data_IF_631423375464
#
_entry.id   IF_631423375464
#
_cell.length_a   1.000
_cell.length_b   1.000
_cell.length_c   1.000
_cell.angle_alpha   90.00
_cell.angle_beta   90.00
_cell.angle_gamma   90.00
#
_symmetry.space_group_name_H-M   'P 1'
#
loop_
_entity.id
_entity.type
_entity.pdbx_description
1 polymer ?
#
# COMPACT_ATOMS: atom_id res chain seq x y z
N UNK A 1 -13.09 -0.55 -4.56
CA UNK A 1 -12.38 -2.53 -4.86
C UNK A 1 -12.27 -3.05 -5.82
N UNK A 2 -12.90 -3.35 -6.74
CA UNK A 2 -13.07 -3.97 -8.61
C UNK A 2 -12.02 -2.86 -9.06
N UNK A 3 -11.91 -1.40 -9.27
CA UNK A 3 -11.34 -0.72 -9.93
C UNK A 3 -9.54 -0.66 -9.68
N UNK A 4 -9.78 -1.39 -8.03
CA UNK A 4 -8.12 -0.99 -7.71
C UNK A 4 -7.48 -2.14 -8.07
N UNK A 5 -8.21 -3.82 -7.82
CA UNK A 5 -7.94 -4.16 -8.12
C UNK A 5 -7.05 -4.82 -9.61
N UNK A 6 -8.31 -4.07 -10.97
CA UNK A 6 -8.03 -4.01 -12.25
C UNK A 6 -6.39 -2.91 -12.13
N UNK A 7 -6.38 -2.36 -11.87
CA UNK A 7 -5.35 -1.80 -11.70
C UNK A 7 -4.23 -2.23 -11.35
N UNK A 8 -4.15 -3.25 -10.48
CA UNK A 8 -3.04 -3.81 -9.93
C UNK A 8 -2.49 -4.54 -11.18
N UNK A 9 -3.93 -5.95 -11.38
CA UNK A 9 -3.51 -6.07 -12.66
C UNK A 9 -2.99 -5.82 -13.79
N UNK A 10 -3.47 -4.99 -14.40
CA UNK A 10 -3.03 -4.17 -15.17
C UNK A 10 -1.48 -3.74 -15.01
N UNK A 11 -1.14 -2.98 -14.11
CA UNK A 11 0.02 -2.54 -13.65
C UNK A 11 1.33 -3.90 -13.64
N UNK A 12 0.87 -5.52 -13.15
CA UNK A 12 1.59 -6.67 -13.29
C UNK A 12 1.64 -7.13 -14.60
N UNK A 13 1.36 -6.87 -15.63
CA UNK A 13 1.07 -7.20 -16.61
C UNK A 13 1.53 -6.23 -18.01
N UNK A 14 2.53 -5.15 -17.14
CA UNK A 14 3.29 -4.38 -17.69
C UNK A 14 4.56 -5.08 -18.18
N UNK A 15 5.21 -4.50 -19.32
CA UNK A 15 6.90 -5.51 -18.99
C UNK A 15 7.36 -5.07 -18.02
N UNK A 16 8.37 -5.88 -18.23
CA UNK A 16 9.59 -5.89 -16.76
C UNK A 16 10.25 -4.76 -17.05
N UNK A 17 10.59 -3.74 -17.62
CA UNK A 17 11.41 -2.85 -17.73
C UNK A 17 10.37 -1.83 -17.75
N UNK A 18 9.08 -1.59 -17.49
CA UNK A 18 8.18 -0.59 -17.01
C UNK A 18 8.10 -0.43 -15.67
N UNK A 19 8.00 -1.93 -15.00
CA UNK A 19 7.26 -2.31 -13.64
C UNK A 19 9.14 -1.75 -13.24
N UNK A 20 10.19 -1.70 -13.04
CA UNK A 20 11.32 -1.76 -12.69
C UNK A 20 12.09 0.19 -12.75
N UNK A 21 10.82 0.68 -13.39
CA UNK A 21 10.63 2.24 -13.17
C UNK A 21 10.73 2.64 -11.77
N UNK A 22 9.65 1.61 -11.28
CA UNK A 22 9.39 2.12 -10.39
C UNK A 22 9.87 0.91 -8.96
N UNK A 23 11.37 0.50 -9.27
CA UNK A 23 12.00 -0.81 -8.46
C UNK A 23 12.09 -0.09 -7.02
N UNK A 24 12.14 -0.58 -6.10
CA UNK A 24 12.75 -0.14 -4.86
C UNK A 24 14.32 0.16 -4.42
N UNK A 25 14.19 1.43 -4.33
CA UNK A 25 15.74 2.05 -4.14
C UNK A 25 16.36 1.66 -2.68
N UNK A 26 17.90 1.99 -3.14
CA UNK A 26 18.10 1.71 -1.96
C UNK A 26 18.04 2.57 -0.20
N UNK A 27 17.41 2.33 0.82
CA UNK A 27 17.12 3.24 1.46
C UNK A 27 15.74 3.19 1.93
N UNK A 28 15.24 2.97 0.58
CA UNK A 28 13.86 2.74 0.49
C UNK A 28 12.93 1.87 1.19
N UNK A 29 11.62 1.78 1.64
CA UNK A 29 10.72 0.11 1.64
C UNK A 29 10.06 0.22 0.29
N UNK A 30 9.44 0.81 -0.15
CA UNK A 30 8.94 1.26 -1.10
C UNK A 30 9.30 1.15 -2.80
N UNK A 31 8.45 0.56 -3.46
CA UNK A 31 8.66 0.04 -4.77
C UNK A 31 8.33 -1.09 -5.49
N UNK A 32 8.49 -1.58 -6.49
CA UNK A 32 8.71 -2.70 -6.80
C UNK A 32 9.59 -3.80 -6.78
N UNK A 33 9.46 -4.46 -6.00
CA UNK A 33 10.45 -5.49 -5.35
C UNK A 33 10.08 -7.34 -5.58
N UNK A 34 11.05 -8.06 -4.94
CA UNK A 34 10.46 -9.72 -4.60
C UNK A 34 10.41 -9.66 -3.38
N UNK A 35 11.33 -9.33 -2.90
CA UNK A 35 11.09 -9.61 -1.02
C UNK A 35 12.46 -8.65 -0.25
N UNK A 36 12.62 -8.57 0.98
CA UNK A 36 13.99 -8.27 1.37
C UNK A 36 14.25 -9.49 1.83
N UNK A 37 15.42 -9.76 1.29
CA UNK A 37 17.07 -10.46 2.00
C UNK A 37 17.32 -9.95 2.97
N UNK A 38 17.34 -11.23 4.48
CA UNK A 38 17.67 -10.39 5.78
C UNK A 38 18.54 -11.62 5.63
N UNK A 39 18.79 -12.78 5.56
CA UNK A 39 19.77 -13.61 5.23
C UNK A 39 20.38 -14.72 4.07
N UNK A 40 21.12 -15.22 4.07
CA UNK A 40 21.54 -16.18 2.98
C UNK A 40 20.51 -17.43 2.74
N UNK A 41 20.09 -17.94 4.08
CA UNK A 41 19.60 -19.29 4.58
C UNK A 41 18.17 -18.87 4.13
N UNK A 42 17.92 -17.52 3.98
CA UNK A 42 16.24 -17.43 3.96
C UNK A 42 15.89 -17.64 2.98
N UNK A 43 14.90 -18.61 2.60
CA UNK A 43 13.75 -19.27 1.47
C UNK A 43 12.92 -18.13 1.00
N UNK A 44 13.20 -18.09 -0.14
CA UNK A 44 12.26 -16.79 -0.89
C UNK A 44 11.07 -17.20 -1.24
N UNK A 45 9.96 -16.16 -1.06
CA UNK A 45 8.41 -16.46 -1.99
C UNK A 45 8.56 -16.30 -3.66
N UNK A 46 7.50 -17.04 -4.06
CA UNK A 46 7.67 -17.12 -5.05
C UNK A 46 6.75 -15.84 -5.71
N UNK A 47 6.77 -14.77 -5.55
CA UNK A 47 6.30 -13.23 -5.53
C UNK A 47 6.82 -12.36 -6.16
N UNK A 48 6.56 -11.45 -7.01
CA UNK A 48 6.87 -9.95 -7.13
C UNK A 48 5.35 -9.31 -6.27
N UNK A 49 6.11 -8.17 -5.47
CA UNK A 49 5.70 -7.14 -5.34
C UNK A 49 5.71 -5.98 -5.45
N UNK A 50 4.61 -4.98 -4.95
CA UNK A 50 4.31 -3.57 -5.12
C UNK A 50 4.15 -3.09 -3.49
N UNK A 51 5.41 -2.29 -3.00
CA UNK A 51 4.96 -1.58 -1.53
C UNK A 51 5.16 -0.33 -1.29
N UNK A 52 3.70 0.46 -1.16
CA UNK A 52 3.86 1.87 -1.27
C UNK A 52 2.73 2.45 -0.37
N UNK A 53 3.64 3.09 -0.04
CA UNK A 53 3.11 4.04 1.40
C UNK A 53 1.77 5.21 0.91
N UNK A 54 0.61 5.31 1.76
CA UNK A 54 -1.01 5.74 1.45
C UNK A 54 -1.33 6.25 2.15
N UNK A 55 -0.72 6.46 2.99
CA UNK A 55 -1.17 7.75 4.15
C UNK A 55 -0.21 7.71 5.19
N UNK A 56 -0.08 8.77 5.76
CA UNK A 56 -0.59 10.36 5.43
C UNK A 56 -0.37 10.66 4.10
N UNK A 57 -0.96 11.14 3.42
CA UNK A 57 -0.71 11.73 2.20
C UNK A 57 0.75 12.52 2.19
N UNK A 58 1.60 13.18 2.97
CA UNK A 58 2.14 14.13 2.99
C UNK A 58 3.50 13.05 2.93
N UNK A 59 3.84 11.83 3.57
CA UNK A 59 4.75 10.64 3.33
C UNK A 59 4.97 9.86 1.70
N UNK A 60 4.10 10.42 1.14
CA UNK A 60 3.96 9.56 -0.23
C UNK A 60 5.33 9.69 -1.12
N UNK A 61 5.68 8.91 -1.49
CA UNK A 61 7.05 9.04 -2.52
C UNK A 61 6.04 8.49 -3.57
N UNK A 62 5.99 9.82 -4.79
CA UNK A 62 5.05 9.73 -6.39
C UNK A 62 5.90 8.88 -6.91
N UNK A 63 7.41 9.42 -6.61
CA UNK A 63 8.24 8.73 -7.63
C UNK A 63 8.34 7.00 -7.70
N UNK A 64 7.47 6.20 -6.57
CA UNK A 64 7.28 5.03 -6.36
C UNK A 64 5.73 4.41 -7.07
N UNK A 65 4.69 5.88 -7.28
CA UNK A 65 3.48 5.40 -7.18
C UNK A 65 3.32 5.41 -8.91
N UNK A 66 2.88 3.65 -9.33
CA UNK A 66 2.74 4.17 -10.83
C UNK A 66 1.78 5.03 -11.64
N UNK A 67 2.52 5.67 -12.63
CA UNK A 67 2.14 6.39 -13.22
C UNK A 67 0.88 5.77 -14.79
N UNK A 68 1.68 4.59 -15.17
CA UNK A 68 1.48 3.23 -15.94
C UNK A 68 0.43 2.09 -15.27
N UNK A 69 -0.50 1.86 -15.09
CA UNK A 69 -1.89 2.37 -16.03
C UNK A 69 -2.14 3.19 -15.66
N UNK A 70 -3.08 4.28 -16.82
CA UNK A 70 -3.50 5.46 -17.08
C UNK A 70 -4.77 5.33 -15.33
N UNK A 71 -4.87 6.17 -14.60
CA UNK A 71 -5.18 6.59 -13.45
C UNK A 71 -4.99 5.53 -12.41
N UNK A 72 -3.88 4.71 -12.18
CA UNK A 72 -3.45 4.19 -10.85
C UNK A 72 -3.31 5.05 -9.54
N UNK A 73 -2.53 6.22 -9.87
CA UNK A 73 -2.61 7.09 -8.76
C UNK A 73 -3.61 7.41 -8.05
N UNK A 74 -4.23 7.58 -8.51
CA UNK A 74 -6.02 8.32 -8.24
C UNK A 74 -6.77 7.31 -7.71
N UNK A 75 -7.06 6.22 -8.70
CA UNK A 75 -7.03 4.79 -7.96
C UNK A 75 -6.78 4.27 -6.65
N UNK A 76 -5.61 4.47 -6.65
CA UNK A 76 -5.38 4.26 -5.38
C UNK A 76 -5.74 5.34 -4.20
N UNK A 77 -4.99 6.60 -4.56
CA UNK A 77 -5.53 7.27 -3.48
C UNK A 77 -7.31 7.14 -3.10
N UNK A 78 -8.51 7.28 -3.90
CA UNK A 78 -9.72 6.77 -3.51
C UNK A 78 -9.92 5.52 -2.76
N UNK A 79 -8.71 4.49 -3.09
CA UNK A 79 -8.84 3.04 -2.51
C UNK A 79 -8.47 3.17 -0.82
N UNK A 80 -7.42 3.88 -0.66
CA UNK A 80 -6.84 4.46 0.62
C UNK A 80 -7.45 4.97 1.41
N UNK A 81 -8.24 6.22 1.31
CA UNK A 81 -9.65 7.04 2.01
C UNK A 81 -10.14 6.39 2.59
N UNK A 82 -10.82 5.12 1.79
CA UNK A 82 -12.35 4.38 1.59
C UNK A 82 -11.30 3.42 2.93
N UNK A 83 -10.49 2.53 2.58
CA UNK A 83 -9.73 1.51 3.10
C UNK A 83 -9.48 2.24 5.04
N UNK A 84 -9.41 3.58 4.93
CA UNK A 84 -8.86 4.34 6.14
C UNK A 84 -10.11 4.39 6.77
N UNK A 85 -11.55 4.89 6.35
CA UNK A 85 -12.77 4.86 6.82
C UNK A 85 -12.94 3.44 7.56
N UNK A 86 -13.08 2.19 6.87
CA UNK A 86 -13.10 0.63 7.03
C UNK A 86 -12.14 0.22 8.28
N UNK A 87 -11.05 0.71 8.30
CA UNK A 87 -9.98 0.62 9.30
C UNK A 87 -10.69 1.27 10.85
N UNK A 88 -10.54 2.50 10.64
CA UNK A 88 -11.14 3.37 11.81
C UNK A 88 -13.01 2.67 12.51
N UNK A 89 -13.52 1.95 11.61
CA UNK A 89 -14.63 1.52 11.86
C UNK A 89 -13.98 0.45 13.07
N UNK A 90 -13.51 -0.66 12.11
CA UNK A 90 -13.21 -1.86 12.50
C UNK A 90 -12.30 -1.36 13.85
N UNK A 91 -11.29 -1.01 14.49
CA UNK A 91 -10.76 -0.41 15.24
C UNK A 91 -12.00 0.59 16.55
N UNK A 92 -12.67 1.08 15.97
CA UNK A 92 -14.00 1.23 17.23
C UNK A 92 -14.36 0.26 17.51
N UNK A 93 -14.69 -0.87 16.93
CA UNK A 93 -15.87 -2.01 17.27
C UNK A 93 -14.44 -2.58 18.25
N UNK A 94 -13.16 -2.79 18.01
CA UNK A 94 -12.45 -3.50 18.90
C UNK A 94 -12.18 -2.67 20.05
N UNK A 95 -11.85 -0.94 20.25
CA UNK A 95 -12.34 -0.82 21.05
C UNK A 95 -13.12 -0.66 22.49
N UNK A 96 -14.88 -0.97 21.95
CA UNK A 96 -16.07 -1.26 22.16
C UNK A 96 -15.81 -2.64 23.00
N UNK A 97 -15.56 -4.05 21.87
CA UNK A 97 -14.85 -5.01 22.92
C UNK A 97 -14.00 -5.66 24.00
N UNK A 98 -12.98 -4.36 24.25
CA UNK A 98 -12.22 -4.53 24.99
C UNK A 98 -12.62 -2.90 26.50
N UNK A 99 -14.16 -2.69 26.31
CA UNK A 99 -14.59 -1.68 27.16
C UNK A 99 -13.93 -0.30 27.28
N UNK A 100 -13.25 -0.15 26.19
CA UNK A 100 -12.76 1.51 26.27
C UNK A 100 -13.56 2.35 25.09
N UNK A 101 -13.24 3.82 25.33
CA UNK A 101 -13.73 4.64 24.12
C UNK A 101 -13.67 4.55 23.01
N UNK A 102 -14.11 4.40 21.89
CA UNK A 102 -13.96 4.50 20.17
C UNK A 102 -13.44 6.09 19.75
N UNK A 103 -13.35 6.56 20.36
CA UNK A 103 -12.54 7.97 20.09
C UNK A 103 -11.41 7.88 20.09
N UNK A 104 -10.53 7.26 21.37
CA UNK A 104 -8.57 7.61 21.87
C UNK A 104 -8.31 6.48 21.06
N UNK A 105 -9.35 5.48 20.05
CA UNK A 105 -8.20 4.40 19.25
C UNK A 105 -8.22 5.10 17.77
N UNK A 106 -9.44 5.85 17.34
CA UNK A 106 -9.52 6.28 16.10
C UNK A 106 -8.29 7.31 15.89
N UNK A 107 -7.97 8.07 16.91
CA UNK A 107 -7.17 9.37 16.83
C UNK A 107 -5.94 8.98 15.96
N UNK A 108 -5.48 7.57 16.53
CA UNK A 108 -4.17 7.52 15.19
C UNK A 108 -4.11 7.04 14.29
N UNK A 109 -5.46 6.77 13.51
CA UNK A 109 -5.92 7.27 12.13
C UNK A 109 -6.43 8.70 11.75
N UNK A 110 -6.19 9.37 12.06
CA UNK A 110 -6.38 10.66 11.88
C UNK A 110 -5.21 11.60 11.21
N UNK A 111 -4.41 11.34 9.94
CA UNK A 111 -3.86 12.02 9.46
C UNK A 111 -4.31 12.09 7.83
#
# INVERSE_FOLDING_TARGET
MRTMKKKVQDFFNLSLEEKKLYAQKPGSLEGYCQAFVLSEEQKLEWRDMIFLKTLPTHIRKLEFWPEHPPMYRETLHDYSVAMRKIAVSVMGFIAMGLGLEAKEFSEAFVT
#
